data_IF_847302669432
#
_entry.id   IF_847302669432
#
_cell.length_a   1.000
_cell.length_b   1.000
_cell.length_c   1.000
_cell.angle_alpha   90.00
_cell.angle_beta   90.00
_cell.angle_gamma   90.00
#
_symmetry.space_group_name_H-M   'P 1'
#
loop_
_entity.id
_entity.type
_entity.pdbx_description
1 polymer ?
#
# COMPACT_ATOMS: atom_id res chain seq x y z
N UNK A 1 6.20 83.60 25.64
CA UNK A 1 5.90 83.34 26.94
C UNK A 1 4.49 82.73 26.19
N UNK A 2 4.73 81.13 26.89
CA UNK A 2 3.42 80.32 27.20
C UNK A 2 2.27 79.71 25.65
N UNK A 3 2.11 79.06 25.11
CA UNK A 3 1.83 77.50 26.04
C UNK A 3 1.34 76.67 24.79
N UNK A 4 1.75 75.39 25.06
CA UNK A 4 0.79 74.20 24.44
C UNK A 4 0.13 73.87 23.39
N UNK A 5 0.75 72.60 22.51
CA UNK A 5 1.03 71.25 22.64
C UNK A 5 -0.74 70.56 22.91
N UNK A 6 -1.30 69.91 21.80
CA UNK A 6 -2.59 69.11 22.12
C UNK A 6 -2.27 68.46 20.46
N UNK A 7 -1.73 67.26 20.08
CA UNK A 7 -2.05 65.72 20.30
C UNK A 7 -3.67 65.73 20.42
N UNK A 8 -3.75 64.65 19.83
CA UNK A 8 -5.17 63.84 20.14
C UNK A 8 -4.98 62.93 18.61
N UNK A 9 -4.16 61.58 18.74
CA UNK A 9 -4.46 60.68 19.23
C UNK A 9 -5.56 58.96 18.03
N UNK A 10 -4.94 58.41 17.39
CA UNK A 10 -5.36 57.30 16.54
C UNK A 10 -6.30 56.59 18.30
N UNK A 11 -7.51 56.26 17.22
CA UNK A 11 -8.24 55.14 18.34
C UNK A 11 -7.98 53.47 18.20
N UNK A 12 -6.91 53.36 19.07
CA UNK A 12 -6.99 51.85 19.45
C UNK A 12 -7.68 51.19 19.76
N UNK A 13 -8.62 50.40 18.72
CA UNK A 13 -9.20 49.84 19.19
C UNK A 13 -9.03 48.34 20.24
N UNK A 14 -9.80 48.88 21.19
CA UNK A 14 -9.43 47.71 22.69
C UNK A 14 -10.14 46.43 22.25
N UNK A 15 -9.02 45.48 22.22
CA UNK A 15 -8.86 43.67 22.10
C UNK A 15 -10.35 43.46 22.75
N UNK A 16 -10.78 42.76 22.76
CA UNK A 16 -12.20 42.04 23.62
C UNK A 16 -11.60 40.99 24.42
N UNK A 17 -12.02 40.69 25.91
CA UNK A 17 -11.06 39.85 26.58
C UNK A 17 -11.87 38.18 25.77
N UNK A 18 -12.16 38.12 24.58
CA UNK A 18 -12.44 36.39 24.26
C UNK A 18 -11.21 36.71 23.34
N UNK A 19 -10.11 37.94 22.99
CA UNK A 19 -9.11 37.34 22.46
C UNK A 19 -8.31 36.89 22.85
N UNK A 20 -8.03 36.43 24.28
CA UNK A 20 -7.21 35.91 25.38
C UNK A 20 -7.41 34.52 25.44
N UNK A 21 -8.84 33.94 24.67
CA UNK A 21 -9.44 32.61 24.73
C UNK A 21 -9.22 31.80 23.24
N UNK A 22 -8.67 32.42 22.39
CA UNK A 22 -8.69 31.46 21.06
C UNK A 22 -7.63 30.98 20.96
N UNK A 23 -6.71 29.67 21.76
CA UNK A 23 -5.96 28.81 21.36
C UNK A 23 -6.01 29.28 20.02
N UNK A 24 -4.94 29.01 19.09
CA UNK A 24 -4.80 28.83 17.67
C UNK A 24 -5.31 28.05 17.40
N UNK A 25 -7.07 27.71 16.79
CA UNK A 25 -7.97 26.40 16.58
C UNK A 25 -7.46 25.99 15.45
N UNK A 26 -6.29 24.81 15.69
CA UNK A 26 -6.03 23.93 14.67
C UNK A 26 -6.97 23.56 13.15
N UNK A 27 -7.47 24.49 12.34
CA UNK A 27 -8.40 24.05 11.64
C UNK A 27 -8.05 22.53 10.71
N UNK A 28 -8.77 21.63 11.80
CA UNK A 28 -8.70 19.90 11.36
C UNK A 28 -8.90 19.65 9.98
N UNK A 29 -9.13 21.08 8.92
CA UNK A 29 -9.01 20.68 7.58
C UNK A 29 -8.13 20.94 7.00
N UNK A 30 -7.70 22.21 7.67
CA UNK A 30 -6.88 23.79 6.91
C UNK A 30 -5.36 22.64 6.45
N UNK A 31 -5.08 21.48 7.06
CA UNK A 31 -3.83 20.47 6.51
C UNK A 31 -4.28 19.31 5.22
N UNK A 32 -4.55 20.27 4.70
CA UNK A 32 -4.03 19.29 2.94
C UNK A 32 -3.56 17.83 3.46
N UNK A 33 -4.65 17.34 3.52
CA UNK A 33 -3.53 15.86 3.97
C UNK A 33 -2.85 15.54 2.40
N UNK A 34 -1.56 15.40 2.78
CA UNK A 34 -0.65 15.14 1.39
C UNK A 34 -0.94 13.76 1.38
N UNK A 35 -2.05 13.35 0.64
CA UNK A 35 -1.80 12.04 0.17
C UNK A 35 -0.72 11.17 0.09
N UNK A 36 0.01 10.64 0.61
CA UNK A 36 1.53 9.80 0.28
C UNK A 36 0.83 8.64 -1.15
N UNK A 37 0.03 8.20 -1.08
CA UNK A 37 -0.17 7.59 -2.60
C UNK A 37 -1.39 7.72 -3.27
N UNK A 38 -2.21 7.53 -4.24
CA UNK A 38 -3.27 7.43 -4.97
C UNK A 38 -4.10 6.47 -4.12
N UNK A 39 -3.53 5.21 -3.54
CA UNK A 39 -4.35 4.72 -2.38
C UNK A 39 -5.43 5.50 -1.30
N UNK A 40 -4.45 6.48 -0.38
CA UNK A 40 -4.76 6.93 0.42
C UNK A 40 -6.11 8.06 0.28
N UNK A 41 -6.00 8.35 -1.16
CA UNK A 41 -6.65 9.11 -1.79
C UNK A 41 -7.83 8.83 -2.20
N UNK A 42 -8.08 7.65 -2.72
CA UNK A 42 -9.34 7.27 -3.44
C UNK A 42 -9.87 6.75 -2.34
N UNK A 43 -9.47 6.51 -0.87
CA UNK A 43 -9.83 5.70 0.33
C UNK A 43 -10.97 7.05 1.15
N UNK A 44 -9.99 7.63 1.39
CA UNK A 44 -10.65 9.05 2.28
C UNK A 44 -11.70 9.69 1.22
N UNK A 45 -11.70 9.25 -0.34
CA UNK A 45 -12.71 9.82 -1.26
C UNK A 45 -13.75 8.91 -1.59
N UNK A 46 -13.88 7.70 -0.40
CA UNK A 46 -15.36 6.62 -0.63
C UNK A 46 -14.66 6.04 -2.27
N UNK A 47 -13.68 6.15 -2.85
CA UNK A 47 -13.15 4.98 -3.86
C UNK A 47 -13.50 3.75 -3.63
N UNK A 48 -12.82 3.36 -2.21
CA UNK A 48 -12.20 2.36 -2.00
C UNK A 48 -13.87 1.22 -1.70
N UNK A 49 -14.20 0.21 -2.20
CA UNK A 49 -15.79 -0.26 -0.99
C UNK A 49 -15.26 -0.83 -0.12
N UNK A 50 -14.70 -0.80 0.93
CA UNK A 50 -14.26 -0.98 2.19
C UNK A 50 -14.29 0.03 3.30
N UNK A 51 -14.34 -0.59 4.31
CA UNK A 51 -14.55 0.07 5.16
C UNK A 51 -13.72 -0.73 6.62
N UNK A 52 -12.81 -0.08 7.81
CA UNK A 52 -12.29 -0.90 8.84
C UNK A 52 -13.17 -0.71 9.64
N UNK A 53 -13.50 -1.79 9.95
CA UNK A 53 -14.72 -1.90 11.35
C UNK A 53 -13.90 -2.32 12.83
N UNK A 54 -14.32 -0.95 13.64
CA UNK A 54 -13.17 -1.83 14.80
C UNK A 54 -14.69 -2.50 15.99
N UNK A 55 -14.02 -3.69 15.72
CA UNK A 55 -14.61 -4.57 17.16
C UNK A 55 -13.63 -4.19 17.95
N UNK A 56 -14.70 -4.77 19.28
CA UNK A 56 -14.72 -4.66 20.51
C UNK A 56 -13.21 -5.71 20.45
N UNK A 57 -12.58 -6.58 19.79
CA UNK A 57 -11.75 -7.78 20.47
C UNK A 57 -10.60 -7.26 19.13
N UNK A 58 -11.30 -7.50 17.85
CA UNK A 58 -10.96 -7.70 16.74
C UNK A 58 -10.55 -6.73 15.62
N UNK A 59 -10.44 -6.05 15.00
CA UNK A 59 -10.61 -5.16 13.95
C UNK A 59 -10.71 -5.87 13.10
N UNK A 60 -11.42 -6.11 11.83
CA UNK A 60 -11.93 -6.72 10.61
C UNK A 60 -12.31 -5.34 9.17
N UNK A 61 -12.50 -5.81 8.46
CA UNK A 61 -12.09 -5.15 7.20
C UNK A 61 -13.74 -5.66 6.41
N UNK A 62 -14.62 -4.74 6.11
CA UNK A 62 -15.70 -4.58 5.87
C UNK A 62 -16.21 -4.47 4.63
N UNK A 63 -16.34 -5.32 3.51
CA UNK A 63 -16.60 -4.82 2.27
C UNK A 63 -17.97 -4.59 1.74
N UNK A 64 -18.19 -3.55 1.09
CA UNK A 64 -19.76 -2.77 0.79
C UNK A 64 -20.24 -3.89 0.02
N UNK A 65 -19.62 -4.76 -1.00
CA UNK A 65 -19.77 -5.62 -2.06
C UNK A 65 -18.68 -6.52 -1.65
N UNK A 66 -19.45 -7.55 -2.28
CA UNK A 66 -18.42 -9.15 -1.92
C UNK A 66 -17.01 -8.97 -3.37
N UNK A 67 -15.91 -9.61 -2.57
CA UNK A 67 -14.66 -9.28 -3.07
C UNK A 67 -14.83 -10.14 -5.27
N UNK A 68 -15.70 -10.62 -4.72
CA UNK A 68 -16.41 -11.84 -6.24
C UNK A 68 -16.81 -11.21 -7.42
N UNK A 69 -17.67 -10.09 -6.62
CA UNK A 69 -18.24 -8.95 -7.96
C UNK A 69 -18.20 -7.82 -8.20
N UNK A 70 -16.84 -7.18 -7.27
CA UNK A 70 -16.15 -6.06 -7.66
C UNK A 70 -15.43 -5.97 -8.98
N UNK A 71 -15.44 -5.35 -9.82
CA UNK A 71 -14.65 -4.67 -10.97
C UNK A 71 -13.30 -4.42 -10.48
N UNK A 72 -12.13 -4.88 -10.64
CA UNK A 72 -11.04 -4.91 -10.72
C UNK A 72 -9.78 -3.82 -11.08
N UNK A 73 -10.64 -2.97 -12.12
CA UNK A 73 -10.26 -1.81 -12.68
C UNK A 73 -10.74 -0.72 -12.27
N UNK A 74 -10.53 0.16 -12.05
CA UNK A 74 -8.95 0.50 -11.28
C UNK A 74 -8.29 0.09 -9.96
N UNK A 75 -9.82 -0.82 -9.03
CA UNK A 75 -9.53 -0.74 -8.17
C UNK A 75 -8.10 -1.54 -7.35
N UNK A 76 -8.19 -2.42 -8.22
CA UNK A 76 -7.02 -3.50 -7.80
C UNK A 76 -5.43 -2.88 -8.05
N UNK A 77 -5.46 -2.19 -9.44
CA UNK A 77 -4.07 -1.46 -9.45
C UNK A 77 -4.18 -0.27 -8.24
N UNK A 78 -5.21 0.37 -7.53
CA UNK A 78 -5.18 1.75 -6.74
C UNK A 78 -4.73 0.88 -5.68
N UNK A 79 -5.19 -0.27 -5.17
CA UNK A 79 -4.60 -1.32 -3.82
C UNK A 79 -3.40 -1.56 -3.97
N UNK A 80 -2.61 -1.94 -5.16
CA UNK A 80 -1.65 -1.99 -5.23
C UNK A 80 -0.44 -1.05 -5.02
N UNK A 81 -1.01 0.10 -5.30
CA UNK A 81 -0.21 1.88 -4.81
C UNK A 81 0.02 1.41 -3.56
N UNK A 82 -1.37 1.45 -3.04
CA UNK A 82 -1.28 1.43 -1.69
C UNK A 82 -0.36 0.73 -0.80
N UNK A 83 0.64 -0.57 -1.42
CA UNK A 83 1.44 -0.91 -0.36
C UNK A 83 2.73 -0.18 0.16
N UNK A 84 2.96 0.85 -0.27
CA UNK A 84 3.67 1.88 0.18
C UNK A 84 3.24 2.55 1.45
N UNK A 85 2.38 2.60 1.33
CA UNK A 85 1.63 2.96 3.14
C UNK A 85 2.11 2.55 4.50
N UNK A 86 1.72 3.61 5.18
CA UNK A 86 3.06 3.79 6.40
C UNK A 86 2.00 3.71 7.28
N UNK A 87 1.03 4.43 7.18
CA UNK A 87 -0.13 4.85 8.15
C UNK A 87 -1.46 3.98 8.68
N UNK A 88 -1.85 4.08 9.96
CA UNK A 88 -2.84 3.19 9.88
C UNK A 88 -4.29 4.20 9.77
N UNK A 89 -5.39 3.63 9.16
CA UNK A 89 -5.98 2.23 8.88
C UNK A 89 -5.23 1.78 7.02
N UNK A 90 -4.86 2.71 6.88
CA UNK A 90 -4.66 2.40 5.00
C UNK A 90 -3.65 1.04 4.72
N UNK A 91 -2.53 0.47 6.07
CA UNK A 91 -1.88 -0.68 5.97
C UNK A 91 -2.71 -1.47 6.13
N UNK A 92 -3.72 -1.43 7.13
CA UNK A 92 -4.41 -2.47 7.46
C UNK A 92 -5.33 -2.93 6.31
N UNK A 93 -6.14 -1.75 6.03
CA UNK A 93 -7.14 -1.90 4.35
C UNK A 93 -5.84 -2.86 3.54
N UNK A 94 -5.26 -1.56 2.82
CA UNK A 94 -4.13 -2.37 1.51
C UNK A 94 -4.00 -3.95 1.83
N UNK A 95 -3.11 -4.72 3.44
CA UNK A 95 -3.13 -5.70 3.27
C UNK A 95 -4.23 -6.92 3.24
N UNK A 96 -5.35 -6.44 4.27
CA UNK A 96 -6.22 -7.22 3.91
C UNK A 96 -7.17 -7.42 2.96
N UNK A 97 -7.22 -6.36 1.73
CA UNK A 97 -8.37 -5.98 1.10
C UNK A 97 -7.49 -6.81 -0.22
N UNK A 98 -6.33 -6.29 -0.45
CA UNK A 98 -5.70 -7.12 -1.62
C UNK A 98 -5.42 -8.42 -1.12
N UNK A 99 -5.04 -9.31 0.29
CA UNK A 99 -5.38 -10.49 0.45
C UNK A 99 -7.04 -11.46 0.15
N UNK A 100 -8.03 -10.63 -0.06
CA UNK A 100 -9.53 -10.82 -0.09
C UNK A 100 -9.92 -10.76 -1.40
N UNK A 101 -9.32 -9.84 -2.50
CA UNK A 101 -9.08 -9.97 -3.60
C UNK A 101 -8.71 -10.57 -4.21
N UNK A 102 -7.50 -11.23 -4.12
CA UNK A 102 -6.73 -11.81 -4.84
C UNK A 102 -6.92 -13.13 -4.60
N UNK A 103 -7.50 -14.03 -3.65
CA UNK A 103 -8.11 -15.50 -3.25
C UNK A 103 -9.30 -14.94 -3.41
N UNK A 104 -10.07 -13.94 -4.04
CA UNK A 104 -11.47 -13.98 -4.45
C UNK A 104 -12.18 -15.37 -5.71
N UNK A 105 -13.31 -15.88 -5.79
CA UNK A 105 -13.41 -16.49 -6.32
C UNK A 105 -13.32 -15.92 -7.97
N UNK A 106 -12.76 -16.56 -8.53
CA UNK A 106 -12.77 -16.32 -10.20
C UNK A 106 -11.36 -14.83 -10.33
N UNK A 107 -11.04 -14.61 -9.51
CA UNK A 107 -9.75 -13.28 -9.38
C UNK A 107 -9.24 -13.75 -10.04
N UNK A 108 -8.64 -14.57 -10.99
CA UNK A 108 -7.71 -14.87 -11.84
C UNK A 108 -8.52 -14.66 -13.01
N UNK A 109 -9.37 -14.34 -13.45
CA UNK A 109 -9.80 -13.96 -14.60
C UNK A 109 -9.79 -12.31 -14.49
N UNK A 110 -9.95 -11.46 -13.72
CA UNK A 110 -10.14 -10.41 -13.46
C UNK A 110 -8.36 -9.57 -13.26
N UNK A 111 -7.68 -10.80 -12.39
CA UNK A 111 -6.10 -10.45 -12.65
C UNK A 111 -5.30 -10.93 -13.45
N UNK A 112 -5.71 -11.68 -14.67
CA UNK A 112 -4.51 -11.93 -15.60
C UNK A 112 -4.89 -10.51 -16.43
N UNK A 113 -6.01 -10.14 -17.00
CA UNK A 113 -5.73 -8.97 -17.92
C UNK A 113 -5.15 -7.36 -17.59
N UNK A 114 -4.70 -7.43 -15.85
CA UNK A 114 -4.39 -6.21 -15.18
C UNK A 114 -2.85 -6.56 -15.05
N UNK A 115 -2.39 -7.65 -14.98
CA UNK A 115 -0.87 -8.05 -14.69
C UNK A 115 0.16 -7.00 -15.11
N UNK A 116 0.10 -6.30 -16.11
CA UNK A 116 0.98 -5.50 -16.64
C UNK A 116 1.14 -4.11 -15.73
N UNK A 117 -0.06 -3.70 -15.34
CA UNK A 117 -0.27 -2.88 -14.02
C UNK A 117 0.12 -2.60 -12.99
N UNK A 118 -0.27 -3.75 -12.71
CA UNK A 118 -0.11 -4.51 -10.99
C UNK A 118 1.49 -4.80 -10.90
N UNK A 119 2.39 -4.90 -11.41
CA UNK A 119 3.98 -5.18 -11.93
C UNK A 119 4.65 -4.12 -11.25
N UNK A 120 4.62 -2.63 -11.75
CA UNK A 120 5.26 -1.33 -11.57
C UNK A 120 4.83 -1.11 -10.21
N UNK A 121 3.83 -0.95 -9.30
CA UNK A 121 3.31 -0.40 -8.54
C UNK A 121 4.11 -1.62 -7.36
N UNK A 122 3.39 -2.90 -7.23
CA UNK A 122 4.69 -4.14 -6.64
C UNK A 122 6.35 -3.87 -7.00
N UNK A 123 7.06 -3.74 -8.21
CA UNK A 123 8.53 -3.29 -8.02
C UNK A 123 8.55 -2.28 -7.69
N UNK A 124 7.92 -1.13 -7.23
CA UNK A 124 8.27 0.03 -6.55
C UNK A 124 8.59 0.21 -4.98
N UNK A 125 7.14 -0.65 -4.32
CA UNK A 125 7.01 -1.13 -2.98
C UNK A 125 8.23 -1.95 -2.50
N UNK A 126 8.54 -3.02 -3.48
CA UNK A 126 9.61 -3.80 -2.92
C UNK A 126 11.23 -3.38 -2.57
N UNK A 127 11.27 -1.92 -3.35
CA UNK A 127 12.43 -0.73 -3.35
C UNK A 127 12.49 -0.70 -2.16
N UNK A 128 11.54 -0.24 -1.26
CA UNK A 128 10.96 0.46 0.02
C UNK A 128 12.07 -0.10 0.74
N UNK A 129 12.87 0.54 1.85
CA UNK A 129 13.74 0.15 2.76
C UNK A 129 13.08 -0.59 4.10
N UNK A 130 11.71 -0.47 4.22
CA UNK A 130 10.80 -0.96 5.33
C UNK A 130 10.60 -2.71 5.34
N UNK A 131 11.18 -2.62 6.40
CA UNK A 131 11.05 -4.29 6.57
C UNK A 131 9.52 -4.77 6.23
N UNK A 132 8.47 -4.30 7.03
CA UNK A 132 7.29 -4.45 7.02
C UNK A 132 6.78 -4.33 5.63
N UNK A 133 7.13 -3.18 4.85
CA UNK A 133 6.57 -3.19 3.63
C UNK A 133 6.67 -4.42 2.67
N UNK A 134 8.46 -4.13 2.89
CA UNK A 134 9.11 -5.36 1.81
C UNK A 134 8.47 -7.03 2.50
N UNK A 135 7.90 -7.09 3.30
CA UNK A 135 7.13 -8.42 3.83
C UNK A 135 5.77 -8.76 3.62
N UNK A 136 5.52 -7.54 3.61
CA UNK A 136 3.86 -7.45 2.71
C UNK A 136 4.15 -7.34 1.54
N UNK A 137 5.01 -7.00 0.75
CA UNK A 137 5.46 -6.68 -0.93
C UNK A 137 5.46 -8.54 -1.18
N UNK A 138 6.05 -9.10 -0.66
CA UNK A 138 6.16 -10.56 -0.91
C UNK A 138 5.45 -11.93 -0.76
N UNK A 139 4.37 -10.93 0.66
CA UNK A 139 3.18 -12.12 0.70
C UNK A 139 2.74 -11.51 -0.40
N UNK A 140 2.04 -10.65 -1.07
CA UNK A 140 1.59 -10.37 -2.09
C UNK A 140 1.85 -10.75 -3.26
N UNK A 141 2.81 -10.70 -3.54
CA UNK A 141 3.83 -11.40 -4.67
C UNK A 141 3.30 -13.03 -4.75
N UNK A 142 3.28 -13.68 -3.59
CA UNK A 142 2.85 -15.05 -2.90
C UNK A 142 1.30 -14.82 -3.51
N UNK A 143 0.36 -14.46 -2.98
CA UNK A 143 -0.90 -14.06 -3.29
C UNK A 143 -0.93 -14.41 -4.58
N UNK A 144 -0.28 -13.03 -5.51
CA UNK A 144 -0.41 -13.05 -6.79
C UNK A 144 -0.20 -14.18 -8.12
N UNK A 145 1.09 -14.89 -7.04
CA UNK A 145 1.42 -15.89 -7.87
C UNK A 145 0.23 -17.41 -7.83
N UNK A 146 0.29 -17.15 -6.48
CA UNK A 146 -1.01 -18.31 -6.90
C UNK A 146 -2.73 -17.74 -7.33
N UNK A 147 -2.90 -16.79 -7.65
CA UNK A 147 -3.93 -16.53 -8.30
C UNK A 147 -3.56 -16.26 -10.27
N UNK A 148 -2.57 -15.88 -10.05
CA UNK A 148 -2.04 -15.77 -11.87
C UNK A 148 -1.22 -17.14 -12.44
N UNK A 149 -0.93 -18.18 -11.58
CA UNK A 149 0.04 -19.32 -11.70
C UNK A 149 0.77 -18.61 -13.27
N UNK A 150 0.80 -19.66 -14.06
CA UNK A 150 2.39 -19.18 -15.52
C UNK A 150 2.31 -17.86 -16.12
N UNK A 151 0.86 -17.18 -15.97
CA UNK A 151 0.85 -16.00 -16.25
C UNK A 151 1.56 -15.04 -15.90
N UNK A 152 2.05 -15.09 -14.96
CA UNK A 152 3.03 -13.85 -13.90
C UNK A 152 4.64 -14.45 -14.43
N UNK A 153 4.70 -15.27 -15.32
CA UNK A 153 6.34 -16.01 -15.71
C UNK A 153 6.76 -14.74 -16.19
N UNK A 154 5.74 -13.79 -17.27
CA UNK A 154 6.57 -12.57 -18.23
C UNK A 154 7.10 -11.74 -17.67
N UNK A 155 6.57 -11.52 -16.37
CA UNK A 155 7.11 -10.41 -15.38
C UNK A 155 8.25 -10.98 -14.14
N UNK A 156 8.28 -11.76 -14.18
CA UNK A 156 9.50 -12.50 -13.11
C UNK A 156 10.89 -11.79 -13.21
N UNK A 157 11.36 -11.74 -14.59
CA UNK A 157 12.55 -11.01 -14.37
C UNK A 157 12.99 -9.29 -13.96
N UNK A 158 11.34 -9.15 -13.76
CA UNK A 158 11.16 -7.84 -13.40
C UNK A 158 11.35 -7.30 -11.52
N UNK A 159 10.82 -8.60 -11.17
CA UNK A 159 10.64 -8.61 -9.99
C UNK A 159 11.73 -9.22 -9.00
N UNK A 160 12.18 -10.38 -9.25
CA UNK A 160 13.42 -11.14 -8.90
C UNK A 160 14.68 -10.35 -8.43
N UNK A 161 14.85 -9.15 -9.12
CA UNK A 161 16.11 -8.66 -9.19
C UNK A 161 16.09 -7.83 -7.45
N UNK A 162 15.00 -7.62 -7.32
CA UNK A 162 14.22 -6.97 -5.73
C UNK A 162 14.45 -7.68 -4.70
N UNK A 163 13.79 -9.38 -4.71
CA UNK A 163 14.35 -10.38 -3.79
C UNK A 163 15.46 -10.25 -3.81
N UNK A 164 16.35 -11.33 -4.86
CA UNK A 164 17.96 -11.19 -4.84
C UNK A 164 18.97 -10.24 -4.00
N UNK A 165 18.77 -9.33 -4.31
CA UNK A 165 19.46 -8.35 -3.01
C UNK A 165 18.85 -8.22 -2.11
N UNK A 166 18.30 -8.76 -1.48
CA UNK A 166 17.97 -8.92 0.15
C UNK A 166 18.19 -10.10 0.55
N UNK A 167 18.50 -11.57 -0.38
CA UNK A 167 18.33 -12.66 0.11
C UNK A 167 19.27 -12.86 1.27
N UNK A 168 20.13 -12.27 1.45
CA UNK A 168 21.26 -12.70 3.04
C UNK A 168 21.18 -11.56 3.81
N UNK A 169 19.49 -11.02 4.02
CA UNK A 169 19.20 -10.59 4.75
C UNK A 169 18.23 -11.36 5.66
N UNK A 170 19.24 -11.64 7.22
CA UNK A 170 18.62 -12.67 7.85
C UNK A 170 17.07 -12.47 8.23
N UNK A 171 16.43 -11.59 8.46
CA UNK A 171 14.86 -10.60 8.63
C UNK A 171 13.61 -11.27 7.27
N UNK A 172 14.53 -11.10 6.13
CA UNK A 172 13.76 -11.62 5.36
C UNK A 172 14.01 -13.21 4.21
N UNK A 173 15.00 -13.89 4.88
CA UNK A 173 15.74 -14.59 4.22
C UNK A 173 14.66 -16.05 3.86
N UNK A 174 13.65 -16.58 4.92
CA UNK A 174 12.93 -17.42 5.46
C UNK A 174 11.75 -16.72 4.22
N UNK A 175 11.27 -15.45 4.27
CA UNK A 175 10.00 -15.22 3.43
C UNK A 175 10.40 -15.27 2.02
N UNK A 176 12.11 -14.69 1.68
CA UNK A 176 11.84 -14.88 0.09
C UNK A 176 12.32 -16.19 -0.04
N UNK A 177 12.68 -17.52 0.27
CA UNK A 177 12.98 -18.65 0.14
C UNK A 177 11.28 -19.36 -0.58
N UNK A 178 9.88 -19.02 0.96
CA UNK A 178 9.24 -19.26 0.41
C UNK A 178 8.57 -18.46 -0.47
N UNK A 179 8.75 -17.70 -0.75
CA UNK A 179 8.12 -16.73 -1.90
C UNK A 179 8.55 -17.19 -3.35
N UNK A 180 10.23 -17.52 -3.41
CA UNK A 180 10.86 -18.15 -4.65
C UNK A 180 10.44 -19.85 -5.44
N UNK A 181 9.90 -20.25 -3.74
CA UNK A 181 9.65 -21.92 -3.26
C UNK A 181 8.03 -21.87 -4.50
N UNK A 182 7.24 -20.39 -3.73
CA UNK A 182 5.74 -20.44 -4.72
C UNK A 182 5.70 -20.13 -5.79
N UNK A 183 6.56 -19.44 -6.63
CA UNK A 183 6.79 -18.61 -8.18
C UNK A 183 7.05 -19.77 -8.71
N UNK A 184 7.73 -20.51 -8.63
CA UNK A 184 8.71 -22.07 -8.99
C UNK A 184 6.72 -22.82 -8.89
N UNK A 185 6.49 -23.10 -7.78
CA UNK A 185 5.27 -24.26 -8.33
C UNK A 185 4.08 -23.96 -8.80
N UNK A 186 4.13 -22.95 -9.13
CA UNK A 186 2.42 -22.27 -9.63
C UNK A 186 3.12 -21.51 -11.22
N UNK A 187 4.60 -21.37 -11.12
CA UNK A 187 5.23 -21.14 -12.78
C UNK A 187 5.91 -22.31 -13.95
N UNK A 188 6.07 -23.31 -13.04
CA UNK A 188 6.50 -24.32 -13.45
C UNK A 188 8.14 -24.83 -14.11
N UNK A 189 8.58 -25.67 -14.87
CA UNK A 189 9.83 -25.22 -15.35
C UNK A 189 10.17 -23.85 -15.59
N UNK A 190 9.50 -23.15 -15.97
CA UNK A 190 9.94 -21.86 -16.84
C UNK A 190 9.86 -21.02 -15.74
N UNK A 191 9.32 -20.77 -14.72
CA UNK A 191 9.42 -20.30 -13.56
C UNK A 191 10.67 -20.66 -12.98
N UNK A 192 11.32 -21.36 -12.66
CA UNK A 192 12.31 -22.12 -12.16
C UNK A 192 13.61 -21.66 -12.37
N UNK A 193 13.57 -21.77 -14.59
CA UNK A 193 14.56 -21.35 -15.08
C UNK A 193 15.04 -19.74 -15.03
N UNK A 194 13.97 -18.80 -15.58
CA UNK A 194 13.98 -17.25 -14.82
C UNK A 194 14.35 -17.16 -13.11
N UNK A 195 14.46 -18.23 -12.20
CA UNK A 195 14.68 -17.83 -11.28
C UNK A 195 16.08 -18.29 -10.76
N UNK A 196 16.60 -19.40 -11.25
CA UNK A 196 17.61 -19.74 -11.53
C UNK A 196 18.52 -18.99 -11.80
N UNK A 197 18.53 -18.03 -13.26
CA UNK A 197 18.86 -17.09 -13.83
C UNK A 197 19.52 -16.22 -13.10
N UNK A 198 18.16 -15.83 -12.38
CA UNK A 198 18.35 -14.52 -11.14
C UNK A 198 18.74 -14.60 -10.11
N UNK A 199 18.83 -15.75 -9.59
CA UNK A 199 19.00 -15.87 -8.27
C UNK A 199 19.88 -17.45 -8.20
N UNK A 200 21.01 -17.47 -8.29
CA UNK A 200 21.87 -18.47 -8.69
C UNK A 200 22.05 -19.67 -7.61
N UNK A 201 21.86 -18.90 -6.22
CA UNK A 201 21.65 -19.39 -5.12
C UNK A 201 20.58 -20.49 -4.90
N UNK A 202 19.41 -20.31 -5.14
CA UNK A 202 17.93 -20.84 -5.12
C UNK A 202 18.28 -22.04 -5.83
N UNK A 203 18.08 -22.85 -4.67
CA UNK A 203 17.98 -24.85 -5.47
C UNK A 203 16.41 -25.12 -5.00
N UNK A 204 16.09 -25.75 -5.84
CA UNK A 204 14.54 -26.42 -5.86
C UNK A 204 14.29 -27.12 -4.69
N UNK A 205 13.52 -27.13 -3.69
CA UNK A 205 12.78 -28.36 -3.39
C UNK A 205 12.14 -29.73 -3.74
N UNK A 206 11.74 -29.53 -5.08
CA UNK A 206 11.16 -30.15 -5.71
C UNK A 206 11.75 -31.17 -6.57
N UNK A 207 12.37 -32.28 -5.71
CA UNK A 207 13.26 -33.52 -6.26
C UNK A 207 12.01 -34.27 -6.10
#
# INVERSE_FOLDING_TARGET
MDTSSKRSEINKCKSRPSDRLNPKTVDPFSAKVRHKTTFSAAYVNGGIPCRLVHGSVKHTLQWSTSPEDLPYDPLLVTMMEGLRETVHPFTFIVKHGLRDLLQADRASMKIIPLLSQLIPPLRQALQEQSITIFDACLQTLQLLSDAAGSELNVHLKTLLPQLSKRMFNKDHMGLISSTLQCLERNGGKVAFMIIKAKVPTYTSMCS
#
